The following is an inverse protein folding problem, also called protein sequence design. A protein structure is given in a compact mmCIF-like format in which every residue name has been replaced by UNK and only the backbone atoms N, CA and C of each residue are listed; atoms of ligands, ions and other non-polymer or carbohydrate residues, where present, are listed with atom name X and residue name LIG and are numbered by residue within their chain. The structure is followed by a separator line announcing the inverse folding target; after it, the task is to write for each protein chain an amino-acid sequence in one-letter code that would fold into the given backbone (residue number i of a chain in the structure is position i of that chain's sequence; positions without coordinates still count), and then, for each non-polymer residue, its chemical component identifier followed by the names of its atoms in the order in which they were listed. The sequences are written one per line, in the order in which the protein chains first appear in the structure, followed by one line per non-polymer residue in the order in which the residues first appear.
data_IF_968812832860
#
_entry.id   IF_968812832860
#
_cell.length_a   1.000
_cell.length_b   1.000
_cell.length_c   1.000
_cell.angle_alpha   90.00
_cell.angle_beta   90.00
_cell.angle_gamma   90.00
#
_symmetry.space_group_name_H-M   'P 1'
#
loop_
_entity.id
_entity.type
_entity.pdbx_description
1 polymer ?
#
# COMPACT_ATOMS: atom_id res chain seq x y z
N UNK A 1 -26.85 -27.31 39.13
CA UNK A 1 -26.35 -27.03 37.92
C UNK A 1 -25.25 -26.46 37.95
N UNK A 2 -24.21 -26.72 38.30
CA UNK A 2 -22.67 -26.10 38.57
C UNK A 2 -22.24 -25.44 37.30
N UNK A 3 -22.15 -24.50 37.22
CA UNK A 3 -21.88 -23.32 35.80
C UNK A 3 -20.37 -23.78 35.74
N UNK A 4 -19.78 -24.80 35.27
CA UNK A 4 -18.14 -24.74 34.55
C UNK A 4 -17.97 -23.22 34.49
N UNK A 5 -17.03 -23.06 35.17
CA UNK A 5 -15.95 -21.72 35.19
C UNK A 5 -15.21 -22.41 33.86
N UNK A 6 -15.41 -22.16 32.62
CA UNK A 6 -14.38 -22.19 31.67
C UNK A 6 -13.19 -21.32 32.08
N UNK A 7 -12.41 -22.06 32.14
CA UNK A 7 -10.83 -21.41 32.38
C UNK A 7 -10.63 -20.67 31.26
N UNK A 8 -11.10 -19.80 30.43
CA UNK A 8 -10.33 -19.05 29.10
C UNK A 8 -9.12 -18.97 29.27
N UNK A 9 -7.73 -19.87 29.12
CA UNK A 9 -6.43 -19.65 29.05
C UNK A 9 -6.80 -18.38 28.28
N UNK A 10 -6.42 -16.78 28.53
CA UNK A 10 -6.02 -15.67 27.36
C UNK A 10 -4.28 -16.08 27.53
N UNK A 11 -3.82 -16.98 26.85
CA UNK A 11 -2.96 -16.61 26.15
C UNK A 11 -2.95 -15.72 24.98
N UNK A 12 -2.34 -14.61 24.86
CA UNK A 12 -2.49 -13.67 23.83
C UNK A 12 -1.47 -14.11 22.61
N UNK A 13 -1.82 -14.15 21.45
CA UNK A 13 -1.36 -14.67 19.94
C UNK A 13 0.10 -13.57 19.94
N UNK A 14 1.06 -13.74 20.00
CA UNK A 14 2.41 -13.50 19.40
C UNK A 14 3.28 -13.55 18.18
N UNK A 15 3.39 -12.70 17.68
CA UNK A 15 4.83 -13.34 16.79
C UNK A 15 5.95 -12.66 16.74
N UNK A 16 6.46 -13.13 16.73
CA UNK A 16 8.23 -12.63 16.54
C UNK A 16 8.48 -13.10 15.30
N UNK A 17 10.14 -11.99 14.71
CA UNK A 17 10.68 -12.44 13.86
C UNK A 17 11.92 -13.18 15.02
N UNK A 18 12.34 -14.32 14.05
CA UNK A 18 13.11 -15.31 14.99
C UNK A 18 14.92 -15.37 14.05
N UNK A 19 14.86 -14.63 12.84
CA UNK A 19 15.67 -14.94 11.58
C UNK A 19 15.39 -13.85 10.83
N UNK A 20 16.37 -13.13 10.37
CA UNK A 20 16.21 -11.85 9.05
C UNK A 20 17.73 -12.36 8.55
N UNK A 21 17.66 -12.17 7.33
CA UNK A 21 19.35 -12.28 7.04
C UNK A 21 19.37 -11.27 5.10
N UNK A 22 19.46 -10.57 5.10
CA UNK A 22 20.33 -9.66 3.90
C UNK A 22 21.40 -10.67 2.99
N UNK A 23 21.50 -11.21 2.01
CA UNK A 23 22.45 -11.70 0.51
C UNK A 23 23.01 -10.73 -0.16
N UNK A 24 24.06 -10.62 -0.39
CA UNK A 24 25.16 -9.70 -1.07
C UNK A 24 23.97 -9.12 -2.44
N UNK A 25 23.13 -10.35 -2.85
CA UNK A 25 22.30 -9.84 -4.10
C UNK A 25 20.86 -9.24 -4.06
N UNK A 26 21.23 -8.63 -3.32
CA UNK A 26 19.63 -7.88 -2.83
C UNK A 26 18.71 -9.05 -2.48
N UNK A 27 18.40 -10.33 -2.15
CA UNK A 27 17.58 -11.07 -2.07
C UNK A 27 17.59 -10.65 -0.05
N UNK A 28 16.34 -11.01 0.48
CA UNK A 28 15.72 -10.72 1.73
C UNK A 28 15.50 -11.62 2.31
N UNK A 29 15.61 -12.66 3.25
CA UNK A 29 15.10 -13.59 3.79
C UNK A 29 14.57 -13.18 5.24
N UNK A 30 13.43 -13.88 5.60
CA UNK A 30 12.68 -13.54 7.20
C UNK A 30 11.91 -14.86 7.53
N UNK A 31 12.19 -15.38 8.73
CA UNK A 31 11.37 -16.57 9.52
C UNK A 31 10.80 -15.37 10.62
N UNK A 32 9.61 -15.76 10.04
CA UNK A 32 8.57 -15.18 11.69
C UNK A 32 7.85 -16.79 12.52
N UNK A 33 7.55 -16.27 13.87
CA UNK A 33 6.85 -17.51 14.35
C UNK A 33 5.56 -16.97 14.97
N UNK A 34 4.45 -17.44 15.07
CA UNK A 34 3.15 -17.24 15.66
C UNK A 34 2.72 -18.12 16.53
N UNK A 35 2.52 -17.79 17.77
CA UNK A 35 2.20 -19.07 18.65
C UNK A 35 1.35 -18.17 19.78
N UNK A 36 0.54 -19.12 21.35
CA UNK A 36 -0.10 -20.06 20.45
C UNK A 36 -1.12 -20.50 19.87
N UNK A 37 -1.09 -21.14 18.91
CA UNK A 37 -2.44 -21.33 18.27
C UNK A 37 -3.10 -22.88 18.56
N UNK A 38 -4.64 -22.90 18.27
CA UNK A 38 -5.06 -24.01 18.39
C UNK A 38 -4.83 -24.94 17.07
N UNK A 39 -5.04 -26.41 17.50
CA UNK A 39 -5.09 -27.19 16.61
C UNK A 39 -6.13 -26.78 15.11
N UNK A 40 -5.60 -26.89 13.68
CA UNK A 40 -5.79 -26.45 12.84
C UNK A 40 -5.83 -25.15 12.22
N UNK A 41 -5.51 -24.01 13.26
CA UNK A 41 -5.75 -22.15 13.16
C UNK A 41 -4.26 -22.09 12.40
N UNK A 42 -3.11 -22.99 12.42
CA UNK A 42 -1.54 -22.68 11.68
C UNK A 42 -1.88 -22.84 10.53
N UNK A 43 -2.44 -24.18 9.88
CA UNK A 43 -2.99 -23.95 8.62
C UNK A 43 -3.53 -23.24 8.07
N UNK A 44 -4.55 -22.86 8.40
CA UNK A 44 -5.69 -21.93 7.88
C UNK A 44 -4.95 -20.35 7.72
N UNK A 45 -3.96 -20.20 8.61
CA UNK A 45 -3.23 -18.44 9.26
C UNK A 45 -1.94 -18.55 7.60
N UNK A 46 -1.67 -20.23 7.80
CA UNK A 46 -0.19 -20.35 7.35
C UNK A 46 -0.27 -20.08 5.50
N UNK A 47 -1.19 -20.76 5.22
CA UNK A 47 -2.31 -20.72 3.56
C UNK A 47 -2.47 -19.83 2.99
N UNK A 48 -3.04 -19.02 4.10
CA UNK A 48 -4.29 -17.69 3.55
C UNK A 48 -3.51 -16.45 3.47
N UNK A 49 -2.28 -16.47 4.53
CA UNK A 49 -0.82 -15.10 4.52
C UNK A 49 0.33 -16.08 3.03
N UNK A 50 0.31 -16.86 3.27
CA UNK A 50 1.07 -17.38 2.09
C UNK A 50 0.64 -17.33 0.66
N UNK A 51 -0.75 -17.09 0.60
CA UNK A 51 -1.56 -16.63 -0.57
C UNK A 51 -1.77 -15.42 -0.85
N UNK A 52 -1.68 -14.31 -0.08
CA UNK A 52 -1.76 -13.14 -0.18
C UNK A 52 -0.08 -12.86 0.06
N UNK A 53 0.49 -12.79 0.45
CA UNK A 53 2.27 -12.99 0.19
C UNK A 53 2.81 -12.64 -1.64
N UNK A 54 1.91 -14.06 -2.00
CA UNK A 54 2.36 -14.43 -3.35
C UNK A 54 1.71 -13.28 -4.44
N UNK A 55 0.37 -13.32 -4.23
CA UNK A 55 -1.07 -12.97 -5.13
C UNK A 55 -0.78 -11.58 -4.81
N UNK A 56 -1.30 -10.62 -3.73
CA UNK A 56 -1.95 -9.53 -3.49
C UNK A 56 -1.21 -8.50 -2.75
N UNK A 57 0.25 -9.07 -3.10
CA UNK A 57 1.14 -7.29 -2.61
C UNK A 57 1.70 -6.65 -3.92
N UNK A 58 1.83 -5.55 -3.92
CA UNK A 58 2.11 -4.83 -4.94
C UNK A 58 3.42 -4.27 -4.69
N UNK A 59 3.92 -4.61 -6.15
CA UNK A 59 5.15 -4.58 -6.88
C UNK A 59 5.66 -3.84 -7.71
N UNK A 60 6.60 -2.62 -8.04
CA UNK A 60 7.01 -1.24 -9.06
C UNK A 60 8.00 -2.13 -9.52
N UNK A 61 7.33 -1.81 -11.41
CA UNK A 61 8.36 -2.89 -11.83
C UNK A 61 8.26 -1.34 -13.37
N UNK A 62 9.40 -2.25 -14.36
CA UNK A 62 9.15 -0.93 -15.59
C UNK A 62 8.61 -2.03 -16.82
N UNK A 63 7.45 -1.13 -17.11
CA UNK A 63 6.12 -1.90 -18.30
C UNK A 63 6.32 -1.26 -19.60
N UNK A 64 7.29 -0.38 -20.00
CA UNK A 64 7.22 0.31 -21.52
C UNK A 64 8.76 0.69 -21.49
N UNK A 65 9.75 0.18 -22.77
CA UNK A 65 10.69 1.39 -23.37
C UNK A 65 10.20 1.69 -24.40
N UNK A 66 10.74 3.04 -24.96
CA UNK A 66 10.47 4.12 -25.94
C UNK A 66 12.20 4.44 -26.19
N UNK A 67 12.21 4.45 -27.58
CA UNK A 67 13.38 4.66 -28.63
C UNK A 67 12.96 4.98 -29.60
N UNK A 68 13.46 6.20 -30.10
CA UNK A 68 13.22 6.81 -31.41
C UNK A 68 14.05 5.50 -32.32
N UNK A 69 14.90 5.37 -32.59
CA UNK A 69 16.50 4.52 -33.13
C UNK A 69 15.73 3.04 -33.82
N UNK A 70 14.91 2.73 -33.02
CA UNK A 70 14.64 1.34 -33.23
C UNK A 70 13.91 0.49 -33.73
N UNK A 71 13.64 0.14 -35.03
CA UNK A 71 12.42 -0.74 -36.21
C UNK A 71 11.77 -1.57 -35.24
N UNK A 72 12.64 -2.48 -34.51
CA UNK A 72 11.75 -3.90 -34.05
C UNK A 72 12.87 -4.40 -32.85
N UNK A 73 12.08 -5.25 -31.88
CA UNK A 73 12.58 -5.42 -30.56
C UNK A 73 13.74 -6.67 -30.92
N UNK A 74 13.70 -7.53 -32.35
CA UNK A 74 15.10 -7.94 -32.21
C UNK A 74 16.31 -7.31 -32.99
N UNK A 75 16.07 -5.86 -33.35
CA UNK A 75 16.97 -5.55 -34.12
C UNK A 75 18.60 -5.20 -33.02
N UNK A 76 19.18 -4.76 -33.67
CA UNK A 76 20.68 -4.60 -33.04
C UNK A 76 21.16 -3.39 -33.59
N UNK A 77 21.85 -2.77 -32.74
CA UNK A 77 22.23 -0.88 -32.64
C UNK A 77 23.25 -1.17 -32.91
N UNK A 78 24.19 -0.30 -33.89
CA UNK A 78 24.88 -0.85 -33.88
C UNK A 78 26.23 0.64 -33.22
N UNK A 79 27.07 -0.03 -32.40
CA UNK A 79 27.68 0.76 -31.76
C UNK A 79 27.72 0.55 -30.14
N UNK A 80 26.40 -0.47 -29.99
CA UNK A 80 25.98 -1.18 -28.05
C UNK A 80 26.20 -2.63 -28.80
N UNK A 81 26.65 -3.32 -27.56
CA UNK A 81 26.98 -4.65 -27.92
C UNK A 81 26.12 -5.66 -27.97
N UNK A 82 25.08 -5.28 -27.09
CA UNK A 82 23.81 -6.40 -26.88
C UNK A 82 22.80 -5.50 -27.32
N UNK A 83 21.90 -6.81 -27.94
CA UNK A 83 20.39 -6.66 -28.85
C UNK A 83 19.41 -6.25 -28.00
N UNK A 84 18.35 -5.19 -28.36
CA UNK A 84 17.02 -4.70 -28.07
C UNK A 84 16.91 -5.40 -27.35
N UNK A 85 16.73 -7.09 -27.72
CA UNK A 85 15.66 -7.48 -26.68
C UNK A 85 16.44 -7.75 -25.52
N UNK A 86 17.89 -7.89 -25.35
CA UNK A 86 18.35 -8.40 -24.48
C UNK A 86 18.34 -6.97 -23.88
N UNK A 87 18.45 -5.81 -23.96
CA UNK A 87 18.15 -4.80 -23.03
C UNK A 87 16.75 -4.86 -22.54
N UNK A 88 15.47 -5.17 -22.79
CA UNK A 88 14.38 -5.32 -22.70
C UNK A 88 14.95 -6.31 -21.38
N UNK A 89 15.11 -7.13 -21.49
CA UNK A 89 15.32 -8.44 -20.90
C UNK A 89 16.37 -8.01 -18.99
N UNK A 90 17.41 -6.86 -19.75
CA UNK A 90 18.13 -6.46 -18.83
C UNK A 90 16.99 -5.16 -17.49
N UNK A 91 16.48 -4.52 -18.28
CA UNK A 91 16.02 -3.35 -17.73
C UNK A 91 14.80 -4.48 -17.26
N UNK A 92 13.95 -5.77 -17.05
CA UNK A 92 13.02 -6.16 -16.98
C UNK A 92 13.62 -6.83 -14.91
N UNK A 93 15.06 -7.24 -15.03
CA UNK A 93 15.67 -7.49 -14.13
C UNK A 93 15.35 -6.51 -12.96
N UNK A 94 15.66 -5.33 -13.20
CA UNK A 94 15.93 -3.68 -12.34
C UNK A 94 14.57 -3.83 -11.51
N UNK A 95 15.20 -4.15 -10.19
CA UNK A 95 14.27 -4.62 -8.75
C UNK A 95 14.05 -2.55 -8.81
N UNK A 96 13.19 -2.71 -8.23
CA UNK A 96 12.61 -0.81 -8.07
C UNK A 96 12.26 -1.05 -6.80
N UNK A 97 11.88 -0.01 -5.88
CA UNK A 97 11.33 0.25 -4.44
C UNK A 97 10.56 1.41 -4.98
N UNK A 98 9.06 1.96 -5.08
CA UNK A 98 8.35 3.05 -4.60
C UNK A 98 7.19 2.98 -3.82
N UNK A 99 6.72 3.82 -3.93
CA UNK A 99 5.29 4.33 -3.30
C UNK A 99 4.58 5.39 -4.44
N UNK A 100 4.71 5.07 -5.36
CA UNK A 100 3.83 5.43 -6.68
C UNK A 100 2.41 5.35 -6.35
N UNK A 101 1.23 5.85 -7.17
CA UNK A 101 0.08 5.77 -7.43
C UNK A 101 0.11 6.46 -8.95
N UNK A 102 -0.12 5.21 -9.63
CA UNK A 102 -0.36 5.24 -11.37
C UNK A 102 0.94 5.27 -11.97
N UNK A 103 1.21 5.18 -12.99
CA UNK A 103 1.98 5.83 -13.87
C UNK A 103 3.05 6.82 -13.52
N UNK A 104 4.49 6.69 -13.77
CA UNK A 104 5.49 7.45 -13.77
C UNK A 104 6.52 7.19 -14.84
N UNK A 105 7.10 8.20 -15.27
CA UNK A 105 8.09 8.61 -16.56
C UNK A 105 9.58 8.16 -16.12
N UNK A 106 10.51 7.74 -16.87
CA UNK A 106 11.67 7.61 -16.20
C UNK A 106 12.65 7.94 -17.33
N UNK A 107 13.55 7.81 -17.59
CA UNK A 107 14.67 7.90 -18.97
C UNK A 107 16.36 7.60 -18.80
N UNK A 108 16.94 6.93 -19.44
CA UNK A 108 18.26 6.69 -19.78
C UNK A 108 19.26 7.56 -21.12
N UNK A 109 19.59 8.32 -20.33
CA UNK A 109 20.52 9.37 -21.27
C UNK A 109 22.00 9.40 -21.00
N UNK A 110 22.80 8.61 -22.16
CA UNK A 110 23.96 8.28 -21.55
C UNK A 110 24.79 8.34 -23.49
N UNK A 111 25.90 9.06 -22.69
CA UNK A 111 26.87 9.23 -24.19
C UNK A 111 27.94 8.23 -23.71
N UNK A 112 28.35 7.38 -24.83
CA UNK A 112 29.62 6.36 -25.27
C UNK A 112 31.11 7.10 -25.47
N UNK A 113 32.06 6.11 -24.80
CA UNK A 113 31.51 4.44 -24.71
C UNK A 113 31.60 4.67 -23.61
N UNK A 114 30.75 4.03 -22.77
CA UNK A 114 30.76 3.50 -21.30
C UNK A 114 29.81 2.44 -21.30
N UNK A 115 29.73 1.54 -20.03
CA UNK A 115 29.20 0.94 -19.02
C UNK A 115 27.56 1.11 -18.71
N UNK A 116 26.67 1.07 -19.11
CA UNK A 116 25.07 1.29 -19.20
C UNK A 116 24.89 0.47 -18.17
N UNK A 117 24.58 1.17 -16.40
CA UNK A 117 24.08 0.24 -15.65
C UNK A 117 23.18 1.32 -14.92
N UNK A 118 21.83 0.41 -14.13
CA UNK A 118 20.84 0.99 -13.56
C UNK A 118 21.15 2.37 -13.05
N UNK A 119 22.47 2.26 -11.93
CA UNK A 119 22.36 4.44 -11.80
C UNK A 119 22.08 5.23 -12.80
N UNK A 120 22.65 4.50 -13.98
CA UNK A 120 22.67 5.75 -15.03
C UNK A 120 21.19 5.69 -15.29
N UNK A 121 19.75 5.47 -14.98
CA UNK A 121 18.43 5.59 -14.96
C UNK A 121 18.03 6.86 -13.94
N UNK A 122 17.62 8.11 -14.91
CA UNK A 122 17.56 9.12 -14.19
C UNK A 122 16.02 8.59 -14.11
N UNK A 123 15.77 8.39 -12.67
CA UNK A 123 14.48 8.28 -11.58
C UNK A 123 13.44 9.52 -11.33
N UNK A 124 12.10 9.28 -11.25
CA UNK A 124 11.52 10.45 -10.54
C UNK A 124 11.74 9.98 -9.35
N UNK A 125 11.60 11.19 -8.23
CA UNK A 125 12.08 11.56 -6.46
C UNK A 125 11.09 10.37 -5.85
N UNK A 126 10.07 9.55 -6.34
CA UNK A 126 9.25 9.10 -5.61
C UNK A 126 9.43 6.98 -5.74
N UNK A 127 10.75 7.12 -6.67
CA UNK A 127 10.57 5.68 -7.29
C UNK A 127 12.59 5.47 -6.53
N UNK A 128 12.98 4.47 -5.91
CA UNK A 128 14.53 4.00 -5.76
C UNK A 128 14.68 2.78 -6.22
N UNK A 129 16.51 2.84 -6.66
CA UNK A 129 16.70 1.50 -7.63
C UNK A 129 17.09 0.42 -6.02
N UNK A 130 16.96 -0.96 -5.94
CA UNK A 130 17.79 -1.55 -4.80
C UNK A 130 18.75 -2.16 -5.31
N UNK A 131 19.17 -2.47 -6.54
CA UNK A 131 20.29 -2.68 -6.98
C UNK A 131 21.21 -1.73 -8.36
N UNK A 132 22.09 -0.97 -7.83
CA UNK A 132 22.61 -0.39 -8.70
C UNK A 132 23.43 -0.80 -10.17
N UNK A 133 23.89 -2.16 -9.54
CA UNK A 133 25.19 -2.67 -9.99
C UNK A 133 24.52 -3.57 -11.71
N UNK A 134 23.14 -3.37 -11.70
CA UNK A 134 22.55 -4.50 -12.71
C UNK A 134 23.00 -3.55 -13.57
N UNK A 135 23.49 -4.58 -14.56
CA UNK A 135 23.81 -4.24 -15.95
C UNK A 135 22.81 -4.32 -16.61
N UNK A 136 22.55 -2.75 -17.77
CA UNK A 136 21.90 -2.69 -18.81
C UNK A 136 22.11 -2.89 -20.44
N UNK A 137 23.65 -2.02 -20.76
CA UNK A 137 23.74 -2.34 -21.54
C UNK A 137 25.33 -2.05 -21.94
N UNK A 138 26.37 -1.71 -23.16
CA UNK A 138 27.56 -1.76 -23.49
C UNK A 138 27.86 -0.99 -24.41
N UNK A 139 28.18 0.67 -24.77
CA UNK A 139 28.36 1.18 -25.52
C UNK A 139 29.78 1.25 -25.68
N UNK A 140 30.21 0.40 -27.30
CA UNK A 140 31.24 0.80 -27.70
C UNK A 140 31.79 2.00 -28.24
N UNK A 141 30.97 2.12 -29.35
CA UNK A 141 31.37 3.99 -29.91
C UNK A 141 30.85 4.96 -29.31
N UNK A 142 30.76 6.27 -29.90
CA UNK A 142 30.54 7.41 -28.83
C UNK A 142 29.30 7.86 -29.34
N UNK A 143 28.26 7.02 -29.27
CA UNK A 143 27.04 6.83 -29.53
C UNK A 143 25.99 7.84 -27.94
N UNK A 144 24.98 8.20 -28.40
CA UNK A 144 23.88 8.73 -27.41
C UNK A 144 23.04 7.75 -27.65
N UNK A 145 22.32 7.43 -26.33
CA UNK A 145 21.77 5.94 -25.71
C UNK A 145 20.35 6.66 -25.45
N UNK A 146 19.61 7.16 -26.02
CA UNK A 146 17.99 7.68 -25.61
C UNK A 146 16.66 6.73 -24.92
N UNK A 147 16.64 6.42 -24.07
CA UNK A 147 15.43 5.22 -23.85
C UNK A 147 14.25 6.08 -22.81
N UNK A 148 13.19 5.86 -23.25
CA UNK A 148 12.30 6.66 -22.32
C UNK A 148 11.56 5.25 -21.86
N UNK A 149 11.40 5.17 -20.21
CA UNK A 149 10.91 4.05 -19.74
C UNK A 149 9.48 4.52 -19.00
N UNK A 150 8.68 3.70 -18.59
CA UNK A 150 7.37 3.75 -18.25
C UNK A 150 7.75 2.62 -16.74
N UNK A 151 7.13 3.58 -15.71
CA UNK A 151 7.04 2.52 -14.34
C UNK A 151 5.72 2.29 -13.86
N UNK A 152 5.43 1.23 -13.90
CA UNK A 152 3.95 1.41 -12.95
C UNK A 152 3.91 0.09 -11.40
N UNK A 153 3.04 0.63 -10.80
CA UNK A 153 3.18 -0.20 -9.20
C UNK A 153 1.57 -0.58 -9.51
N UNK A 154 1.47 -1.93 -9.67
CA UNK A 154 0.41 -2.87 -9.65
C UNK A 154 0.79 -4.43 -8.86
N UNK A 155 -0.19 -5.25 -9.15
CA UNK A 155 -0.28 -6.32 -8.39
C UNK A 155 -0.17 -7.68 -9.46
N UNK A 156 0.42 -8.62 -9.07
CA UNK A 156 0.61 -10.08 -9.83
C UNK A 156 1.37 -9.50 -11.13
N UNK A 157 1.28 -10.51 -12.06
CA UNK A 157 1.58 -10.43 -13.59
C UNK A 157 0.84 -10.30 -14.97
N UNK A 158 1.47 -9.17 -15.43
CA UNK A 158 0.79 -8.89 -17.08
C UNK A 158 1.02 -8.99 -18.29
N UNK A 159 1.09 -9.90 -19.28
CA UNK A 159 1.60 -10.52 -19.96
C UNK A 159 0.75 -9.25 -20.95
N UNK A 160 1.35 -8.05 -21.60
CA UNK A 160 1.32 -7.08 -22.75
C UNK A 160 1.29 -8.13 -23.85
N UNK A 161 0.42 -8.34 -24.62
CA UNK A 161 0.11 -8.76 -26.61
C UNK A 161 1.18 -7.27 -26.91
N UNK A 162 1.42 -8.10 -27.68
CA UNK A 162 2.32 -6.68 -28.86
C UNK A 162 1.48 -6.13 -29.58
N UNK A 163 0.14 -5.32 -29.15
CA UNK A 163 -0.77 -4.38 -29.87
C UNK A 163 0.06 -3.26 -30.44
N UNK A 164 0.58 -3.38 -32.06
CA UNK A 164 0.63 -2.11 -32.39
C UNK A 164 1.90 -1.48 -32.43
N UNK A 165 2.96 -1.67 -32.32
CA UNK A 165 3.68 -0.98 -31.75
C UNK A 165 4.16 0.61 -33.34
N UNK A 166 3.25 1.18 -33.09
CA UNK A 166 3.22 2.37 -34.24
C UNK A 166 4.18 3.64 -34.05
N UNK A 167 4.55 3.36 -32.54
CA UNK A 167 5.22 4.30 -31.82
C UNK A 167 6.92 4.55 -31.10
N UNK A 168 7.32 3.45 -31.88
CA UNK A 168 8.89 2.91 -31.35
C UNK A 168 8.63 2.29 -30.11
N UNK A 169 7.75 2.21 -29.60
CA UNK A 169 7.88 1.60 -28.05
C UNK A 169 7.36 0.04 -27.75
N UNK A 170 8.17 -0.44 -27.00
CA UNK A 170 8.19 -2.15 -26.58
C UNK A 170 7.40 -2.11 -25.22
N UNK A 171 6.60 -3.16 -25.06
CA UNK A 171 5.70 -3.52 -23.94
C UNK A 171 6.85 -4.56 -22.98
N UNK A 172 6.88 -4.30 -21.95
CA UNK A 172 7.86 -5.19 -21.20
C UNK A 172 6.79 -6.07 -20.01
N UNK A 173 6.79 -7.22 -20.24
CA UNK A 173 6.27 -8.03 -18.84
C UNK A 173 6.35 -7.69 -17.91
N UNK A 174 5.44 -7.04 -17.12
CA UNK A 174 5.19 -6.66 -16.24
C UNK A 174 5.10 -7.65 -14.63
N UNK A 175 6.20 -7.93 -14.16
CA UNK A 175 6.29 -8.74 -13.04
C UNK A 175 6.24 -8.10 -12.07
N UNK A 176 5.08 -8.10 -11.04
CA UNK A 176 4.43 -6.88 -10.10
C UNK A 176 4.89 -7.69 -8.59
N UNK A 177 5.62 -8.67 -8.37
CA UNK A 177 5.76 -10.03 -7.76
C UNK A 177 6.91 -9.32 -6.54
N UNK A 178 7.20 -8.78 -5.85
CA UNK A 178 8.52 -8.19 -5.50
C UNK A 178 8.54 -9.73 -4.28
N UNK A 179 7.73 -10.76 -3.61
CA UNK A 179 7.98 -11.78 -2.90
C UNK A 179 7.73 -13.09 -4.07
N UNK A 180 9.40 -13.68 -3.68
CA UNK A 180 9.85 -14.52 -4.53
C UNK A 180 9.42 -16.13 -4.25
N UNK A 181 8.98 -16.48 -2.75
CA UNK A 181 8.94 -17.71 -2.12
C UNK A 181 8.42 -17.10 -0.67
N UNK A 182 7.42 -18.11 -0.94
CA UNK A 182 6.95 -18.01 1.02
C UNK A 182 6.53 -19.53 1.14
N UNK A 183 7.16 -19.87 2.16
CA UNK A 183 6.65 -21.37 3.09
C UNK A 183 6.25 -21.14 4.43
N UNK A 184 5.12 -21.90 4.55
CA UNK A 184 5.12 -22.27 5.96
C UNK A 184 5.65 -23.80 6.95
N UNK A 185 5.76 -23.84 7.71
CA UNK A 185 5.58 -25.29 8.75
C UNK A 185 4.73 -25.19 9.69
N UNK A 186 4.60 -26.34 10.42
CA UNK A 186 3.67 -26.35 11.78
C UNK A 186 4.65 -27.35 12.38
N UNK A 187 4.91 -26.89 13.56
CA UNK A 187 5.13 -27.73 14.85
C UNK A 187 4.01 -27.64 16.12
N UNK A 188 3.46 -28.93 16.28
CA UNK A 188 2.69 -29.20 17.53
C UNK A 188 3.30 -29.67 18.30
N UNK A 189 2.83 -29.55 19.53
CA UNK A 189 3.49 -29.50 20.82
C UNK A 189 2.22 -29.71 22.00
N UNK A 190 2.46 -30.61 23.00
CA UNK A 190 1.17 -30.62 23.80
C UNK A 190 1.82 -30.00 25.40
N UNK A 191 0.74 -29.02 25.74
CA UNK A 191 0.96 -28.17 26.79
C UNK A 191 0.00 -28.69 27.48
N UNK A 192 0.36 -28.89 29.08
CA UNK A 192 -0.84 -30.24 30.16
C UNK A 192 -1.92 -30.71 28.65
N UNK A 193 -3.27 -30.71 29.15
CA UNK A 193 -4.40 -31.35 28.33
C UNK A 193 -4.38 -30.60 26.96
N UNK A 194 -4.14 -29.77 26.32
CA UNK A 194 -3.95 -29.14 25.24
C UNK A 194 -3.10 -29.08 24.14
N UNK A 195 -3.59 -29.72 23.06
CA UNK A 195 -3.07 -29.75 21.81
C UNK A 195 -2.57 -28.36 21.55
N UNK A 196 -1.68 -27.83 21.16
CA UNK A 196 -0.85 -26.64 20.67
C UNK A 196 -0.11 -26.45 19.28
N UNK A 197 0.19 -25.58 18.38
CA UNK A 197 0.27 -25.29 17.30
C UNK A 197 1.42 -24.22 17.14
N UNK A 198 2.43 -24.28 16.15
CA UNK A 198 3.27 -22.95 16.06
C UNK A 198 3.55 -22.79 14.77
N UNK A 199 3.17 -21.63 14.22
CA UNK A 199 3.09 -21.71 12.87
C UNK A 199 4.30 -21.05 12.77
N UNK A 200 5.22 -21.60 11.67
CA UNK A 200 6.67 -20.87 11.06
C UNK A 200 6.26 -20.33 10.11
N UNK A 201 6.86 -19.31 9.43
CA UNK A 201 6.70 -18.63 7.98
C UNK A 201 7.91 -17.97 7.62
N UNK A 202 8.35 -18.31 6.61
CA UNK A 202 9.65 -18.62 5.79
C UNK A 202 9.46 -17.40 4.01
N UNK A 203 10.19 -15.92 4.27
CA UNK A 203 9.81 -15.66 3.15
C UNK A 203 10.76 -14.99 2.75
N UNK A 204 10.94 -15.05 1.11
CA UNK A 204 11.87 -14.33 0.61
C UNK A 204 11.39 -13.32 -0.24
N UNK A 205 12.27 -12.21 -0.29
CA UNK A 205 11.24 -10.74 -1.50
C UNK A 205 13.05 -10.71 -2.25
N UNK A 206 12.78 -9.96 -3.07
CA UNK A 206 13.73 -9.12 -4.06
C UNK A 206 14.23 -7.96 -3.24
N UNK A 207 14.28 -7.31 -2.27
CA UNK A 207 14.71 -6.51 -2.24
C UNK A 207 13.61 -4.92 -2.21
N UNK A 208 13.03 -5.08 -2.85
CA UNK A 208 11.98 -4.28 -3.25
C UNK A 208 10.94 -3.10 -1.34
N UNK A 209 10.71 -5.10 -1.35
CA UNK A 209 10.45 -4.96 0.19
C UNK A 209 10.91 -5.92 1.04
N UNK A 210 11.03 -5.34 2.44
CA UNK A 210 11.44 -6.55 3.31
C UNK A 210 10.69 -7.29 3.70
N UNK A 211 11.21 -8.93 4.13
CA UNK A 211 9.73 -10.01 4.98
C UNK A 211 8.68 -9.52 5.44
N UNK A 212 9.40 -8.34 6.64
CA UNK A 212 8.58 -7.75 7.85
C UNK A 212 7.44 -7.17 7.19
N UNK A 213 7.67 -5.99 5.56
CA UNK A 213 6.55 -4.75 5.63
C UNK A 213 5.65 -5.80 4.62
N UNK A 214 6.53 -7.32 3.85
CA UNK A 214 5.44 -7.29 3.25
C UNK A 214 4.73 -8.87 4.15
N UNK A 215 4.83 -9.22 5.20
CA UNK A 215 3.89 -9.93 5.96
C UNK A 215 2.86 -8.62 6.65
N UNK A 216 2.92 -7.53 6.83
CA UNK A 216 2.66 -6.31 7.37
C UNK A 216 1.23 -5.95 6.05
N UNK A 217 1.82 -5.75 4.64
CA UNK A 217 0.91 -5.71 3.64
C UNK A 217 -0.12 -6.90 3.34
N UNK A 218 0.46 -7.79 3.47
CA UNK A 218 -0.22 -9.38 3.26
C UNK A 218 -1.37 -9.50 4.57
N UNK A 219 -1.12 -9.29 5.68
CA UNK A 219 -2.03 -9.29 6.66
C UNK A 219 -3.15 -8.09 6.41
N UNK A 220 -2.91 -7.16 6.19
CA UNK A 220 -3.84 -5.68 6.23
C UNK A 220 -4.74 -6.34 4.77
N UNK A 221 -4.14 -6.73 3.73
CA UNK A 221 -5.15 -6.87 2.68
C UNK A 221 -5.71 -8.35 3.09
N UNK A 222 -5.51 -9.30 3.46
CA UNK A 222 -6.23 -10.24 4.30
C UNK A 222 -7.80 -9.74 4.96
N UNK A 223 -6.90 -8.75 6.02
CA UNK A 223 -8.18 -8.24 6.81
C UNK A 223 -9.33 -7.66 6.32
N UNK A 224 -8.66 -6.81 5.11
CA UNK A 224 -9.56 -5.97 3.70
C UNK A 224 -10.12 -6.95 3.46
N UNK A 225 -9.94 -8.05 2.54
CA UNK A 225 -10.62 -9.02 2.74
C UNK A 225 -12.01 -9.62 3.57
N UNK A 226 -11.49 -9.81 4.78
CA UNK A 226 -12.76 -9.98 5.49
C UNK A 226 -14.04 -8.56 5.89
N UNK A 227 -13.42 -7.60 5.69
CA UNK A 227 -14.32 -6.63 6.35
C UNK A 227 -15.91 -6.68 5.83
N UNK A 228 -16.13 -6.90 4.59
CA UNK A 228 -17.62 -7.06 4.19
C UNK A 228 -18.29 -8.17 4.52
N UNK A 229 -17.74 -9.35 5.38
CA UNK A 229 -18.36 -9.73 6.41
C UNK A 229 -18.95 -9.58 7.40
N UNK A 230 -18.00 -8.42 7.85
CA UNK A 230 -18.77 -8.15 9.04
C UNK A 230 -19.97 -7.27 9.22
N UNK A 231 -19.95 -6.60 8.00
CA UNK A 231 -20.58 -5.63 8.16
C UNK A 231 -21.98 -5.99 7.83
N UNK A 232 -21.91 -7.23 6.41
CA UNK A 232 -23.25 -7.87 6.20
C UNK A 232 -24.10 -8.29 7.73
N UNK A 233 -23.37 -8.79 8.83
CA UNK A 233 -24.27 -8.79 10.09
C UNK A 233 -24.78 -7.22 10.86
N UNK A 234 -24.66 -5.87 10.26
CA UNK A 234 -25.19 -5.25 10.59
C UNK A 234 -26.27 -4.13 9.80
N UNK A 235 -26.54 -4.87 8.95
CA UNK A 235 -27.76 -4.57 7.64
C UNK A 235 -28.95 -5.32 7.94
N UNK A 236 -28.72 -6.59 8.78
CA UNK A 236 -29.88 -7.33 9.27
C UNK A 236 -30.47 -7.27 10.69
N UNK A 237 -28.96 -6.35 11.32
CA UNK A 237 -30.39 -6.19 12.74
C UNK A 237 -30.96 -4.77 12.49
N UNK A 238 -31.71 -4.18 11.59
CA UNK A 238 -32.74 -3.41 11.72
C UNK A 238 -34.26 -4.02 11.32
N UNK A 239 -34.33 -5.34 11.44
CA UNK A 239 -35.62 -5.64 11.44
C UNK A 239 -35.48 -6.62 12.80
N UNK A 240 -36.01 -6.59 13.92
CA UNK A 240 -37.00 -6.48 15.28
C UNK A 240 -36.83 -6.49 16.17
N UNK A 241 -37.87 -5.56 17.02
CA UNK A 241 -37.78 -5.35 18.26
C UNK A 241 -37.34 -6.40 19.40
N UNK A 242 -36.72 -5.35 20.22
CA UNK A 242 -36.44 -5.37 21.94
C UNK A 242 -36.57 -7.12 22.34
N UNK A 243 -34.91 -7.29 23.08
CA UNK A 243 -34.38 -7.67 23.90
C UNK A 243 -33.06 -8.09 24.18
N UNK A 244 -32.74 -7.68 25.01
CA UNK A 244 -31.40 -8.19 25.32
C UNK A 244 -30.18 -7.66 24.68
N UNK A 245 -29.52 -6.67 24.56
CA UNK A 245 -28.05 -6.26 24.12
C UNK A 245 -27.50 -7.43 25.40
N UNK A 246 -26.98 -8.82 24.87
CA UNK A 246 -25.69 -8.71 25.09
C UNK A 246 -24.53 -8.55 24.53
N UNK A 247 -23.89 -7.35 24.98
CA UNK A 247 -22.87 -6.76 24.08
C UNK A 247 -21.39 -8.00 24.21
N UNK A 248 -21.27 -8.98 23.09
CA UNK A 248 -20.06 -9.66 23.14
C UNK A 248 -18.90 -8.62 22.32
N UNK A 249 -17.77 -8.58 23.42
CA UNK A 249 -16.84 -7.75 23.34
C UNK A 249 -16.01 -8.03 22.15
N UNK A 250 -16.10 -7.76 21.13
CA UNK A 250 -15.42 -8.94 19.87
C UNK A 250 -14.87 -7.08 18.65
N UNK A 251 -13.58 -7.61 18.69
CA UNK A 251 -12.59 -6.53 18.48
C UNK A 251 -12.83 -5.14 18.50
N UNK A 252 -12.00 -4.74 19.07
CA UNK A 252 -10.41 -3.69 19.27
C UNK A 252 -9.61 -2.92 17.70
N UNK A 253 -9.88 -3.66 17.35
CA UNK A 253 -9.11 -3.69 16.00
C UNK A 253 -9.66 -2.19 14.99
N UNK A 254 -11.11 -2.34 14.79
CA UNK A 254 -11.64 -1.15 13.91
C UNK A 254 -11.45 0.40 14.58
N UNK A 255 -11.56 0.04 16.08
CA UNK A 255 -11.59 1.36 16.89
C UNK A 255 -9.83 2.06 16.65
N UNK A 256 -9.39 1.62 16.72
CA UNK A 256 -7.73 1.75 16.48
C UNK A 256 -7.30 2.58 15.61
N UNK A 257 -7.94 1.98 13.76
CA UNK A 257 -7.51 2.51 12.84
C UNK A 257 -8.49 3.69 12.30
N UNK A 258 -9.58 3.70 12.80
CA UNK A 258 -10.37 4.61 12.44
C UNK A 258 -10.15 6.24 13.28
N UNK A 259 -9.91 5.41 14.30
CA UNK A 259 -9.11 6.64 15.35
C UNK A 259 -7.49 7.50 14.98
N UNK A 260 -6.83 6.27 14.02
CA UNK A 260 -5.89 7.00 13.31
C UNK A 260 -5.83 8.22 12.06
N UNK A 261 -7.46 7.97 11.36
CA UNK A 261 -7.39 8.87 10.08
C UNK A 261 -8.40 9.74 10.71
N UNK A 262 -9.10 9.57 11.68
CA UNK A 262 -9.52 10.80 12.42
C UNK A 262 -8.48 11.82 13.09
N UNK A 263 -7.62 10.81 13.87
CA UNK A 263 -6.59 11.97 14.45
C UNK A 263 -6.06 12.65 13.47
N UNK A 264 -5.46 12.19 12.11
CA UNK A 264 -4.58 12.98 11.33
C UNK A 264 -5.64 13.90 10.54
N UNK A 265 -6.95 13.78 10.57
CA UNK A 265 -8.39 15.00 9.68
C UNK A 265 -8.20 16.00 10.87
N UNK A 266 -8.21 15.29 12.12
CA UNK A 266 -8.93 16.53 12.91
C UNK A 266 -7.30 17.03 13.30
N UNK A 267 -6.45 16.34 13.49
CA UNK A 267 -4.89 17.38 13.21
C UNK A 267 -4.84 18.61 12.22
N UNK A 268 -5.50 18.27 10.99
CA UNK A 268 -5.47 19.36 9.84
C UNK A 268 -6.85 20.30 10.29
N UNK A 269 -8.03 19.61 10.59
CA UNK A 269 -8.85 20.69 11.00
C UNK A 269 -8.63 21.59 11.73
N UNK A 270 -7.67 21.46 13.07
CA UNK A 270 -7.19 22.19 13.87
C UNK A 270 -6.00 23.03 13.72
N UNK A 271 -5.42 23.10 12.76
CA UNK A 271 -4.33 23.70 11.98
C UNK A 271 -5.48 25.14 10.96
N UNK A 272 -6.59 25.08 10.27
CA UNK A 272 -7.37 26.20 9.57
C UNK A 272 -7.93 27.01 10.45
N UNK A 273 -7.52 28.52 10.49
CA UNK A 273 -8.28 29.30 11.05
C UNK A 273 -9.34 29.46 10.48
N UNK A 274 -10.65 30.25 10.60
CA UNK A 274 -11.87 30.79 9.72
C UNK A 274 -11.15 31.89 9.11
N UNK A 275 -9.94 32.43 9.30
CA UNK A 275 -9.62 34.14 9.01
C UNK A 275 -8.93 33.19 7.22
N UNK A 276 -8.78 31.84 7.51
CA UNK A 276 -8.42 31.60 5.65
C UNK A 276 -9.16 31.02 4.84
N UNK A 277 -10.12 30.45 5.42
CA UNK A 277 -11.32 30.61 4.73
C UNK A 277 -12.13 31.69 4.11
N UNK A 278 -13.12 31.64 3.02
CA UNK A 278 -13.47 32.48 1.71
C UNK A 278 -14.40 32.50 2.44
N UNK A 279 -15.21 33.28 3.62
CA UNK A 279 -16.29 33.62 4.17
C UNK A 279 -16.93 34.84 3.64
N UNK A 280 -18.25 35.53 3.55
CA UNK A 280 -18.46 36.78 3.54
C UNK A 280 -18.30 37.68 4.66
N UNK A 281 -17.39 38.56 5.07
CA UNK A 281 -17.39 39.65 6.21
C UNK A 281 -18.31 39.31 7.15
N UNK A 282 -19.86 39.27 6.89
CA UNK A 282 -21.37 39.30 7.67
C UNK A 282 -20.82 37.90 8.57
N UNK A 283 -20.37 36.89 7.85
CA UNK A 283 -20.86 35.48 8.42
C UNK A 283 -19.15 35.17 9.29
N UNK A 284 -18.31 35.80 8.88
CA UNK A 284 -16.86 35.64 9.33
C UNK A 284 -17.22 36.31 11.22
N UNK A 285 -17.61 38.04 10.92
CA UNK A 285 -17.81 38.81 12.39
C UNK A 285 -18.66 37.89 13.21
N UNK A 286 -20.14 37.14 12.68
CA UNK A 286 -20.90 36.27 13.66
C UNK A 286 -20.25 35.08 13.97
N UNK A 287 -19.15 34.49 13.34
CA UNK A 287 -18.78 33.39 14.05
C UNK A 287 -17.89 33.98 15.20
N UNK A 288 -16.65 34.92 14.79
CA UNK A 288 -15.78 35.33 15.45
C UNK A 288 -16.57 35.99 16.96
N UNK A 289 -17.68 36.57 16.81
CA UNK A 289 -18.31 36.86 18.42
C UNK A 289 -18.98 35.74 18.63
N UNK A 290 -19.08 34.77 18.45
CA UNK A 290 -19.17 33.39 18.71
C UNK A 290 -18.13 32.47 19.57
N UNK A 291 -16.98 33.08 19.51
CA UNK A 291 -15.99 32.38 19.86
C UNK A 291 -15.55 31.37 19.28
N UNK A 292 -15.57 31.28 17.86
CA UNK A 292 -15.62 30.13 16.72
C UNK A 292 -14.23 30.98 15.93
N UNK A 293 -13.18 29.86 16.37
CA UNK A 293 -11.91 30.80 15.30
C UNK A 293 -11.35 29.95 14.59
N UNK A 294 -11.49 28.62 14.57
CA UNK A 294 -11.21 27.32 13.99
C UNK A 294 -12.15 26.62 13.35
N UNK A 295 -11.83 25.94 11.89
CA UNK A 295 -12.99 24.97 11.55
C UNK A 295 -13.38 23.49 11.92
N UNK A 296 -12.45 23.46 13.15
CA UNK A 296 -12.43 22.12 14.04
C UNK A 296 -14.09 22.75 15.13
N UNK A 297 -14.25 24.20 15.43
CA UNK A 297 -14.81 24.39 16.17
C UNK A 297 -16.51 24.57 15.77
N UNK A 298 -16.31 25.19 14.43
CA UNK A 298 -17.40 25.23 13.60
C UNK A 298 -18.03 23.60 13.20
N UNK A 299 -17.23 23.11 12.77
CA UNK A 299 -17.64 21.09 12.70
C UNK A 299 -18.67 20.50 14.02
N UNK A 300 -18.15 20.94 15.06
CA UNK A 300 -18.42 20.70 16.48
C UNK A 300 -20.08 21.43 16.81
N UNK A 301 -20.28 22.20 16.63
CA UNK A 301 -21.62 22.97 16.79
C UNK A 301 -22.33 22.66 15.98
N UNK A 302 -23.80 22.25 16.45
CA UNK A 302 -24.88 21.96 16.00
C UNK A 302 -25.82 22.87 14.89
N UNK A 303 -26.25 22.21 13.64
CA UNK A 303 -26.97 23.90 13.49
C UNK A 303 -28.10 24.43 14.06
N UNK A 304 -28.80 23.71 15.21
CA UNK A 304 -29.29 24.37 16.50
C UNK A 304 -28.65 25.64 16.64
N UNK A 305 -27.38 25.37 17.31
CA UNK A 305 -26.65 26.02 18.16
C UNK A 305 -26.46 27.62 17.10
N UNK A 306 -25.81 27.38 15.91
CA UNK A 306 -25.80 28.37 14.76
C UNK A 306 -27.24 29.69 14.53
N UNK A 307 -28.26 28.50 14.89
CA UNK A 307 -29.86 29.23 14.69
C UNK A 307 -30.03 30.21 16.04
N UNK A 308 -29.44 29.94 17.13
CA UNK A 308 -29.10 31.16 18.53
C UNK A 308 -28.43 32.28 18.21
N UNK A 309 -27.47 32.33 17.02
CA UNK A 309 -26.28 33.41 17.14
C UNK A 309 -27.01 34.67 16.68
N UNK A 310 -26.37 35.52 17.26
CA UNK A 310 -27.52 36.79 16.64
C UNK A 310 -27.34 37.21 15.37
N UNK A 311 -28.36 37.64 14.27
CA UNK A 311 -27.99 37.97 13.23
C UNK A 311 -27.48 36.55 12.11
N UNK A 312 -27.72 35.61 12.53
CA UNK A 312 -27.81 34.49 11.50
C UNK A 312 -28.67 34.19 10.77
N UNK A 313 -28.38 33.73 9.28
CA UNK A 313 -29.60 33.46 8.69
C UNK A 313 -29.22 31.54 8.42
N UNK A 314 -30.65 31.11 7.41
CA UNK A 314 -30.58 29.98 7.21
C UNK A 314 -29.74 29.98 5.74
N UNK A 315 -29.45 31.35 5.15
CA UNK A 315 -28.54 31.43 4.21
C UNK A 315 -27.56 31.19 4.01
N UNK A 316 -26.58 31.78 5.53
CA UNK A 316 -25.29 31.60 6.01
C UNK A 316 -25.21 30.15 6.19
N UNK A 317 -25.92 29.34 6.75
CA UNK A 317 -25.91 28.08 6.56
C UNK A 317 -25.60 27.06 5.89
N UNK A 318 -26.43 27.46 4.52
CA UNK A 318 -26.31 26.77 3.27
C UNK A 318 -24.65 26.82 2.69
N UNK A 319 -24.46 28.13 2.99
CA UNK A 319 -23.03 28.73 2.05
C UNK A 319 -21.89 27.87 2.82
N UNK A 320 -21.99 27.88 4.68
CA UNK A 320 -21.16 27.06 5.24
C UNK A 320 -20.40 25.94 5.27
N UNK A 321 -21.65 25.04 4.90
CA UNK A 321 -22.12 23.64 3.98
C UNK A 321 -21.05 23.16 2.90
N UNK A 322 -21.56 24.35 1.92
CA UNK A 322 -20.98 24.25 0.70
C UNK A 322 -19.24 24.31 0.18
N UNK A 323 -18.85 25.74 1.28
CA UNK A 323 -17.64 25.61 1.58
C UNK A 323 -16.69 24.44 2.41
N UNK A 324 -17.39 23.85 3.46
CA UNK A 324 -17.21 22.60 4.12
C UNK A 324 -17.12 21.44 2.70
N UNK A 325 -17.96 21.26 2.23
CA UNK A 325 -17.84 20.14 0.88
C UNK A 325 -16.84 20.66 0.16
N UNK A 326 -16.29 21.72 -0.36
CA UNK A 326 -15.35 22.13 -1.40
C UNK A 326 -13.67 21.57 -0.36
N UNK A 327 -13.68 22.21 0.71
CA UNK A 327 -12.69 22.00 1.28
C UNK A 327 -12.27 20.19 2.03
N UNK A 328 -13.41 19.42 2.29
CA UNK A 328 -13.29 18.09 2.54
C UNK A 328 -12.53 17.50 1.11
N UNK A 329 -13.02 18.11 0.02
CA UNK A 329 -12.54 17.61 -1.31
C UNK A 329 -10.71 17.87 -1.30
N UNK A 330 -10.54 18.69 -1.29
CA UNK A 330 -8.79 19.32 -0.79
C UNK A 330 -8.01 18.54 0.46
N UNK A 331 -8.23 17.49 0.95
CA UNK A 331 -7.71 17.20 2.37
C UNK A 331 -7.98 15.55 1.89
#
# INVERSE_FOLDING_TARGET
MVREKVIVSTRTLQWKCVESRGDSNSLYYGRFILSPLMKGQADTIGIAVRRALLGEIEGTCITRAKSEKIPHEYSTIIGIQESVHEILMNLKEIVLRSNLYGISGASICVKGPRYVTAQDIILPPSVQIVDNTQHIANLTEPINLYIELQIERDRGYRIKTTNNSQDGSYPIDAVFMPVRNANHSIHSYVNGNEKQEILFLEIWTNGSLTPKEALHEASRNLIELFIPFLHAEEEKLHLENNQQKVTLPFFTCHDRLAKLNKNSTEIALKSIFIDQSELPPRIYNCLKGSNIHTLLDLLNNSQTDFMKMKHFRREDIKHILDILEIEKDFV
#
